data_IF_451833059566
#
_entry.id   IF_451833059566
#
_cell.length_a   1.000
_cell.length_b   1.000
_cell.length_c   1.000
_cell.angle_alpha   90.00
_cell.angle_beta   90.00
_cell.angle_gamma   90.00
#
_symmetry.space_group_name_H-M   'P 1'
#
loop_
_entity.id
_entity.type
_entity.pdbx_description
1 polymer ?
#
# COMPACT_ATOMS: atom_id res chain seq x y z
N UNK A 1 2.98 -9.45 -1.40
CA UNK A 1 2.34 -9.94 -2.48
C UNK A 1 1.33 -8.64 -2.46
N UNK A 2 1.08 -8.26 -3.89
CA UNK A 2 0.25 -7.57 -4.33
C UNK A 2 -0.84 -7.85 -5.21
N UNK A 3 -1.97 -7.29 -5.02
CA UNK A 3 -3.52 -7.31 -5.83
C UNK A 3 -3.07 -6.93 -7.08
N UNK A 4 -2.54 -7.08 -8.16
CA UNK A 4 -2.24 -6.66 -9.85
C UNK A 4 -3.51 -6.42 -10.52
N UNK A 5 -5.32 -7.23 -9.82
CA UNK A 5 -6.05 -6.68 -10.33
C UNK A 5 -5.93 -5.59 -9.84
N UNK A 6 -6.12 -4.93 -8.58
CA UNK A 6 -6.30 -3.91 -7.97
C UNK A 6 -5.94 -2.60 -8.51
N UNK A 7 -4.46 -2.65 -8.67
CA UNK A 7 -3.41 -2.04 -9.38
C UNK A 7 -3.55 -1.30 -11.01
N UNK A 8 -4.62 -2.65 -11.75
CA UNK A 8 -4.48 -1.79 -12.89
C UNK A 8 -6.23 -1.91 -13.43
N UNK A 9 -6.91 -1.86 -12.45
CA UNK A 9 -8.32 -0.90 -12.36
C UNK A 9 -7.89 0.44 -11.91
N UNK A 10 -7.13 0.63 -10.90
CA UNK A 10 -6.71 2.04 -10.43
C UNK A 10 -6.04 2.74 -11.72
N UNK A 11 -5.25 2.21 -12.24
CA UNK A 11 -4.67 2.76 -13.52
C UNK A 11 -5.77 3.05 -14.36
N UNK A 12 -6.28 2.19 -14.90
CA UNK A 12 -7.57 2.47 -15.64
C UNK A 12 -8.65 3.51 -14.85
N UNK A 13 -8.98 3.47 -13.82
CA UNK A 13 -9.38 4.54 -13.25
C UNK A 13 -9.07 6.03 -13.37
N UNK A 14 -7.73 6.23 -13.14
CA UNK A 14 -7.43 7.54 -12.93
C UNK A 14 -6.50 8.03 -14.13
N UNK A 15 -6.35 6.87 -14.55
CA UNK A 15 -5.54 7.01 -16.54
C UNK A 15 -3.91 6.84 -16.03
N UNK A 16 -3.16 6.68 -17.20
CA UNK A 16 -1.94 6.24 -17.38
C UNK A 16 -1.15 7.68 -17.33
N UNK A 17 -1.01 8.90 -17.60
CA UNK A 17 -1.01 9.87 -17.08
C UNK A 17 -0.60 10.57 -15.34
N UNK A 18 -1.79 9.96 -15.05
CA UNK A 18 -2.06 11.01 -13.30
C UNK A 18 -1.78 9.42 -12.44
N UNK A 19 -1.54 8.20 -13.09
CA UNK A 19 -1.38 7.31 -11.81
C UNK A 19 -0.18 7.52 -11.10
N UNK A 20 1.33 7.32 -11.86
CA UNK A 20 2.19 7.69 -10.79
C UNK A 20 2.57 8.57 -9.74
N UNK A 21 1.63 9.86 -10.12
CA UNK A 21 1.56 10.97 -9.14
C UNK A 21 0.50 10.07 -7.90
N UNK A 22 -0.57 9.67 -8.48
CA UNK A 22 -1.67 8.83 -7.39
C UNK A 22 -1.05 8.00 -6.47
N UNK A 23 0.07 7.03 -7.26
CA UNK A 23 0.87 5.98 -6.33
C UNK A 23 1.86 6.63 -5.33
N UNK A 24 2.21 7.36 -5.84
CA UNK A 24 3.55 8.25 -4.81
C UNK A 24 2.71 8.71 -4.02
N UNK A 25 1.42 9.61 -3.95
CA UNK A 25 0.90 9.83 -3.11
C UNK A 25 0.16 9.44 -2.06
N UNK A 26 -0.33 8.16 -2.34
CA UNK A 26 -0.85 6.79 -1.32
C UNK A 26 0.61 6.34 -0.40
N UNK A 27 1.70 6.05 -0.88
CA UNK A 27 2.35 5.68 -0.77
C UNK A 27 3.14 6.39 0.48
N UNK A 28 3.42 7.79 0.03
CA UNK A 28 3.80 8.71 0.97
C UNK A 28 2.85 9.16 2.38
N UNK A 29 1.62 9.09 2.20
CA UNK A 29 0.70 8.88 3.54
C UNK A 29 0.41 8.06 4.06
N UNK A 30 0.33 6.69 3.59
CA UNK A 30 0.75 5.31 4.58
C UNK A 30 2.18 5.10 5.31
N UNK A 31 3.44 5.73 4.53
CA UNK A 31 4.68 6.23 5.05
C UNK A 31 4.27 6.94 6.08
N UNK A 32 3.84 8.25 6.78
CA UNK A 32 3.71 8.99 6.81
C UNK A 32 2.84 8.62 8.65
N UNK A 33 1.57 8.01 7.89
CA UNK A 33 1.03 7.28 8.95
C UNK A 33 2.04 6.56 9.85
N UNK A 34 2.33 5.56 9.40
CA UNK A 34 3.56 4.20 9.75
C UNK A 34 4.83 4.75 10.25
N UNK A 35 5.34 6.40 9.80
CA UNK A 35 5.91 7.08 11.12
C UNK A 35 5.71 8.11 12.52
N UNK A 36 3.76 7.85 12.47
CA UNK A 36 3.19 8.39 13.41
C UNK A 36 2.80 7.29 14.37
N UNK A 37 3.36 6.42 14.28
CA UNK A 37 2.70 5.18 15.08
C UNK A 37 4.14 5.15 16.19
N UNK A 38 3.51 5.47 17.26
CA UNK A 38 4.49 5.57 18.61
C UNK A 38 3.81 4.15 19.66
N UNK A 39 4.79 2.82 19.08
CA UNK A 39 4.44 1.83 19.63
C UNK A 39 3.21 1.18 19.08
N UNK A 40 2.24 0.39 20.03
CA UNK A 40 1.40 -0.49 19.18
C UNK A 40 0.24 0.28 18.58
N UNK A 41 -0.26 0.26 16.89
CA UNK A 41 -0.89 0.40 16.64
C UNK A 41 -2.39 0.47 17.02
N UNK A 42 -3.18 2.13 17.12
CA UNK A 42 -4.49 1.64 17.84
C UNK A 42 -5.84 0.56 16.34
N UNK A 43 -6.56 1.00 16.84
CA UNK A 43 -7.73 0.45 15.29
C UNK A 43 -8.10 1.36 14.73
N UNK A 44 -7.75 2.48 14.76
CA UNK A 44 -8.27 3.86 13.71
C UNK A 44 -6.84 3.57 12.91
N UNK A 45 -5.44 4.04 13.31
CA UNK A 45 -4.88 3.22 12.84
C UNK A 45 -4.56 2.14 11.83
N UNK A 46 -4.99 1.05 12.24
CA UNK A 46 -5.22 -0.09 11.51
C UNK A 46 -5.93 -0.01 10.39
N UNK A 47 -7.27 0.50 10.52
CA UNK A 47 -8.33 0.88 9.58
C UNK A 47 -8.05 1.73 8.81
N UNK A 48 -7.07 2.63 8.68
CA UNK A 48 -6.29 3.77 7.90
C UNK A 48 -5.70 3.36 7.28
N UNK A 49 -4.92 2.36 7.70
CA UNK A 49 -3.71 1.94 6.89
C UNK A 49 -4.34 1.08 6.00
N UNK A 50 -4.92 -0.29 6.41
CA UNK A 50 -5.54 -0.93 5.63
C UNK A 50 -6.42 -0.73 4.55
N UNK A 51 -6.93 0.45 4.41
CA UNK A 51 -7.77 1.39 3.46
C UNK A 51 -6.81 1.61 2.38
N UNK A 52 -5.36 2.22 3.11
CA UNK A 52 -4.79 2.66 1.66
C UNK A 52 -3.98 1.67 1.52
N UNK A 53 -3.49 0.90 1.87
CA UNK A 53 -2.87 -1.03 1.61
C UNK A 53 -4.04 -1.20 0.52
N UNK A 54 -5.47 -1.48 0.73
CA UNK A 54 -6.14 -2.19 0.03
C UNK A 54 -6.19 -1.22 -1.54
N UNK A 55 -6.35 0.19 -1.78
CA UNK A 55 -6.35 1.01 -2.46
C UNK A 55 -5.11 0.41 -3.67
N UNK A 56 -3.91 0.53 -3.40
CA UNK A 56 -2.60 0.12 -3.87
C UNK A 56 -2.52 -1.71 -4.11
N UNK A 57 -3.36 -1.99 -4.07
CA UNK A 57 -3.57 -3.89 -3.74
C UNK A 57 -1.94 -4.54 -2.87
N UNK A 58 -1.83 -3.64 -1.91
CA UNK A 58 -0.68 -4.13 -0.86
C UNK A 58 -1.67 -4.86 0.13
N UNK A 59 -1.66 -6.47 -0.35
CA UNK A 59 -2.50 -7.26 -0.02
C UNK A 59 -2.06 -8.05 1.34
N UNK A 60 -0.74 -7.87 1.22
CA UNK A 60 -0.01 -8.59 2.26
C UNK A 60 -0.01 -7.62 3.94
N UNK A 61 0.20 -6.27 3.97
CA UNK A 61 -0.03 -4.78 4.45
C UNK A 61 -1.39 -4.72 5.04
N UNK A 62 -2.64 -5.13 4.08
CA UNK A 62 -3.89 -5.03 4.48
C UNK A 62 -4.39 -6.00 5.04
N UNK A 63 -3.74 -7.27 5.03
CA UNK A 63 -3.81 -8.64 5.99
C UNK A 63 -3.21 -8.51 7.36
N UNK A 64 -1.81 -7.92 7.75
CA UNK A 64 -1.38 -7.32 8.32
C UNK A 64 -1.90 -6.52 9.49
N UNK A 65 -2.45 -5.22 8.73
CA UNK A 65 -3.66 -4.37 9.58
C UNK A 65 -4.83 -5.29 10.17
N UNK A 66 -5.19 -5.93 9.27
CA UNK A 66 -6.82 -6.99 10.15
C UNK A 66 -6.43 -7.73 10.94
N UNK A 67 -5.02 -8.32 10.91
CA UNK A 67 -4.83 -9.19 12.10
C UNK A 67 -4.05 -8.49 13.51
N UNK A 68 -3.76 -7.03 13.57
CA UNK A 68 -4.03 -6.77 14.48
C UNK A 68 -2.23 -6.19 14.43
N UNK A 69 -1.42 -6.79 13.75
CA UNK A 69 -0.01 -6.44 13.64
C UNK A 69 0.67 -5.39 14.92
N UNK A 70 2.03 -5.42 15.02
CA UNK A 70 2.38 -4.52 16.11
C UNK A 70 2.95 -3.90 14.55
N UNK A 71 3.67 -2.38 14.84
CA UNK A 71 3.83 -1.00 13.76
C UNK A 71 5.49 -1.97 13.51
N UNK A 72 6.41 -2.69 13.97
CA UNK A 72 7.39 -3.31 13.21
C UNK A 72 7.08 -4.15 11.86
N UNK A 73 6.05 -5.01 12.08
CA UNK A 73 5.48 -5.71 11.13
C UNK A 73 4.86 -5.20 10.06
N UNK A 74 4.15 -3.87 10.58
CA UNK A 74 3.74 -2.81 9.33
C UNK A 74 4.52 -2.41 8.41
N UNK A 75 5.25 -1.93 8.84
CA UNK A 75 6.90 -1.38 8.48
C UNK A 75 7.38 -2.24 7.32
N UNK A 76 7.19 -3.36 7.89
CA UNK A 76 8.57 -4.43 7.52
C UNK A 76 7.15 -4.58 5.62
N UNK A 77 6.09 -4.97 5.54
CA UNK A 77 5.16 -5.50 4.91
C UNK A 77 5.13 -4.18 3.83
N UNK A 78 4.68 -3.04 4.60
CA UNK A 78 4.75 -1.87 3.59
C UNK A 78 6.34 -1.78 2.85
N UNK A 79 7.48 -1.81 3.36
CA UNK A 79 8.63 -2.29 2.85
C UNK A 79 8.72 -2.91 1.45
N UNK A 80 8.47 -4.25 1.58
CA UNK A 80 8.04 -5.31 0.99
C UNK A 80 7.44 -4.95 -0.08
N UNK A 81 6.16 -4.29 0.32
CA UNK A 81 5.07 -4.25 -0.81
C UNK A 81 5.11 -3.01 -1.97
N UNK A 82 5.85 -2.02 -1.23
CA UNK A 82 6.97 -0.95 -2.37
C UNK A 82 7.62 -1.69 -3.36
N UNK A 83 8.69 -2.62 -2.33
CA UNK A 83 10.11 -2.86 -3.64
C UNK A 83 9.49 -3.85 -4.08
N UNK A 84 8.27 -4.43 -3.77
CA UNK A 84 8.00 -5.21 -4.96
C UNK A 84 6.92 -4.41 -6.25
N UNK A 85 6.49 -3.12 -5.83
CA UNK A 85 5.44 -3.13 -6.79
C UNK A 85 6.49 -1.82 -7.84
N UNK A 86 7.72 -1.86 -7.35
CA UNK A 86 8.40 -0.89 -7.49
C UNK A 86 9.26 -1.79 -9.62
N UNK A 87 9.34 -3.25 -8.29
CA UNK A 87 10.23 -3.54 -9.42
C UNK A 87 9.35 -4.28 -10.58
N UNK A 88 7.98 -4.89 -10.14
CA UNK A 88 7.32 -5.20 -11.15
C UNK A 88 6.24 -4.71 -12.40
N UNK A 89 5.78 -2.96 -11.92
CA UNK A 89 4.90 -2.26 -12.06
C UNK A 89 5.11 -2.24 -13.81
N UNK A 90 6.67 -1.54 -13.88
CA UNK A 90 6.60 -1.29 -15.62
C UNK A 90 6.18 -2.88 -16.45
N UNK A 91 6.44 -3.96 -16.02
CA UNK A 91 6.66 -5.09 -16.67
C UNK A 91 4.80 -5.36 -16.82
N UNK A 92 4.11 -5.29 -15.82
CA UNK A 92 2.87 -5.28 -15.42
C UNK A 92 1.58 -4.03 -16.34
N UNK A 93 2.38 -3.33 -16.23
CA UNK A 93 1.69 -2.17 -17.64
C UNK A 93 1.98 -2.20 -18.60
N UNK A 94 3.24 -2.81 -19.29
CA UNK A 94 3.33 -3.14 -21.00
C UNK A 94 3.06 -3.73 -21.36
N UNK A 95 2.16 -5.09 -20.42
CA UNK A 95 1.14 -5.83 -20.71
C UNK A 95 -0.85 -5.95 -20.95
#
# INVERSE_FOLDING_TARGET
>A
MIDWTRVKDLHEEVGSRDFEEVVTLFIDEVETALDRLDGDPTREDLHFLKGSALNLGFAALAQACRDGADATTLRRCFADSTAQLRAELPERLAA
#
